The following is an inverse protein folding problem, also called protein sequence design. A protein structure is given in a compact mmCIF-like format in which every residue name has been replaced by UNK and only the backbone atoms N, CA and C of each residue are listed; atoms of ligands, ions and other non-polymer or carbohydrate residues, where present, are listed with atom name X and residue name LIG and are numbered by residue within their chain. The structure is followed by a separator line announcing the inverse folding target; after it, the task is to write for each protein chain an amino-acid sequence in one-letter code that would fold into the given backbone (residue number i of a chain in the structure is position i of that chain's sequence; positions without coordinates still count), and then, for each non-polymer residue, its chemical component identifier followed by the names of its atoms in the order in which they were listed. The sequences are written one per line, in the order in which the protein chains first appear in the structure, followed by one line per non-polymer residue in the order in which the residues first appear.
data_IF_507979897401
#
_entry.id   IF_507979897401
#
_cell.length_a   1.000
_cell.length_b   1.000
_cell.length_c   1.000
_cell.angle_alpha   90.00
_cell.angle_beta   90.00
_cell.angle_gamma   90.00
#
_symmetry.space_group_name_H-M   'P 1'
#
loop_
_entity.id
_entity.type
_entity.pdbx_description
1 polymer ?
#
# COMPACT_ATOMS: atom_id res chain seq x y z
N UNK A 1 27.33 -27.82 10.60
CA UNK A 1 28.46 -28.65 9.66
C UNK A 1 29.96 -28.22 10.36
N UNK A 2 30.20 -27.07 10.68
CA UNK A 2 31.89 -26.39 11.18
C UNK A 2 32.01 -27.31 12.38
N UNK A 3 30.84 -27.51 13.00
CA UNK A 3 31.49 -28.57 14.65
C UNK A 3 31.55 -29.71 14.29
N UNK A 4 31.48 -30.11 13.35
CA UNK A 4 31.75 -32.04 12.96
C UNK A 4 32.75 -32.13 11.85
N UNK A 5 32.81 -30.57 11.23
CA UNK A 5 34.04 -30.41 10.93
C UNK A 5 35.57 -30.52 11.53
N UNK A 6 35.37 -29.33 12.43
CA UNK A 6 36.39 -29.33 13.20
C UNK A 6 36.62 -30.56 14.27
N UNK A 7 36.07 -31.32 14.47
CA UNK A 7 35.93 -32.70 15.28
C UNK A 7 36.43 -33.99 14.25
N UNK A 8 36.38 -34.10 12.66
CA UNK A 8 37.35 -35.05 12.15
C UNK A 8 35.88 -35.85 11.62
N UNK A 9 34.46 -35.36 12.26
CA UNK A 9 33.83 -36.49 11.49
C UNK A 9 33.18 -35.94 10.09
N UNK A 10 33.68 -36.04 9.16
CA UNK A 10 33.72 -36.12 7.57
C UNK A 10 32.16 -36.95 7.18
N UNK A 11 32.26 -37.92 7.74
CA UNK A 11 31.19 -38.94 7.52
C UNK A 11 29.87 -37.76 7.52
N UNK A 12 29.60 -37.86 9.06
CA UNK A 12 28.63 -37.17 9.46
C UNK A 12 28.26 -35.80 9.06
N UNK A 13 29.42 -34.60 8.89
CA UNK A 13 29.43 -33.22 7.89
C UNK A 13 28.83 -33.74 6.57
N UNK A 14 29.04 -34.66 5.61
CA UNK A 14 28.93 -34.65 4.19
C UNK A 14 27.38 -35.43 4.33
N UNK A 15 26.98 -36.00 5.37
CA UNK A 15 25.24 -36.48 5.56
C UNK A 15 24.31 -35.22 5.89
N UNK A 16 25.12 -34.47 6.58
CA UNK A 16 24.13 -33.05 7.17
C UNK A 16 24.30 -31.96 5.81
N UNK A 17 25.40 -32.13 5.48
CA UNK A 17 25.53 -30.90 4.46
C UNK A 17 24.62 -31.42 3.24
N UNK A 18 24.59 -32.65 2.62
CA UNK A 18 23.36 -32.99 1.53
C UNK A 18 21.86 -32.81 1.88
N UNK A 19 21.31 -33.25 3.16
CA UNK A 19 20.31 -32.69 3.60
C UNK A 19 20.06 -30.91 3.76
N UNK A 20 21.16 -30.25 4.02
CA UNK A 20 21.08 -29.37 4.42
C UNK A 20 20.75 -28.87 3.00
N UNK A 21 21.97 -28.88 1.63
CA UNK A 21 22.06 -28.18 0.45
C UNK A 21 20.56 -28.37 -0.05
N UNK A 22 19.98 -29.76 0.10
CA UNK A 22 18.27 -29.85 -0.15
C UNK A 22 17.38 -29.08 0.05
N UNK A 23 17.51 -28.58 1.29
CA UNK A 23 16.71 -27.88 1.70
C UNK A 23 16.56 -26.73 1.57
N UNK A 24 17.95 -26.13 1.49
CA UNK A 24 18.29 -24.73 0.90
C UNK A 24 17.96 -24.27 -0.42
N UNK A 25 18.12 -25.60 -1.71
CA UNK A 25 17.54 -25.52 -3.23
C UNK A 25 16.75 -25.86 -3.43
N UNK A 26 15.42 -26.24 -2.31
CA UNK A 26 14.33 -26.42 -2.43
C UNK A 26 13.22 -25.21 -2.09
N UNK A 27 13.94 -24.40 -1.16
CA UNK A 27 13.69 -23.34 -0.47
C UNK A 27 14.22 -21.67 -0.91
N UNK A 28 14.78 -22.19 -2.38
CA UNK A 28 15.61 -20.82 -2.76
C UNK A 28 16.72 -20.28 -1.85
N UNK A 29 16.73 -20.42 -0.77
CA UNK A 29 17.98 -20.12 -0.14
C UNK A 29 19.75 -19.56 -0.11
N UNK A 30 19.84 -18.97 -1.47
CA UNK A 30 20.67 -19.17 -2.29
C UNK A 30 22.29 -18.74 -0.91
N UNK A 31 21.70 -17.63 -0.45
CA UNK A 31 22.98 -17.70 0.52
C UNK A 31 23.74 -19.01 1.60
N UNK A 32 22.41 -19.23 2.49
CA UNK A 32 22.74 -20.82 2.79
C UNK A 32 23.80 -21.79 1.42
N UNK A 33 22.90 -21.84 0.24
CA UNK A 33 23.32 -22.72 -0.71
C UNK A 33 24.62 -22.33 -0.74
N UNK A 34 24.97 -21.03 -1.48
CA UNK A 34 26.34 -20.53 -1.60
C UNK A 34 27.66 -21.01 -0.41
N UNK A 35 27.03 -20.43 1.39
CA UNK A 35 27.92 -21.22 1.98
C UNK A 35 28.11 -22.42 2.12
N UNK A 36 27.03 -23.31 1.83
CA UNK A 36 26.85 -24.78 2.01
C UNK A 36 28.12 -25.46 0.58
N UNK A 37 28.55 -24.89 -0.25
CA UNK A 37 28.97 -25.37 -1.47
C UNK A 37 30.72 -25.01 -0.89
N UNK A 38 30.98 -24.09 0.16
CA UNK A 38 32.10 -23.95 0.55
C UNK A 38 32.11 -24.97 1.45
N UNK A 39 31.61 -25.22 2.18
CA UNK A 39 32.09 -26.33 3.03
C UNK A 39 32.09 -27.77 2.24
N UNK A 40 31.86 -27.72 1.09
CA UNK A 40 31.77 -29.40 0.32
C UNK A 40 33.27 -29.29 -0.42
N UNK A 41 33.51 -27.71 -0.57
CA UNK A 41 34.40 -27.71 -1.28
C UNK A 41 35.73 -28.20 -0.09
N UNK A 42 35.77 -28.23 0.89
CA UNK A 42 36.78 -28.34 2.15
C UNK A 42 36.20 -29.49 2.37
N UNK A 43 35.37 -30.09 2.92
CA UNK A 43 35.18 -31.75 2.26
C UNK A 43 35.71 -32.49 1.49
N UNK A 44 35.91 -31.70 -0.27
CA UNK A 44 36.46 -32.66 -0.78
C UNK A 44 38.02 -33.19 -0.96
N UNK A 45 38.58 -31.51 -0.19
CA UNK A 45 40.01 -31.12 0.13
C UNK A 45 40.43 -32.56 1.02
N UNK A 46 39.62 -32.50 1.72
CA UNK A 46 40.30 -33.55 3.07
C UNK A 46 39.81 -35.50 2.46
N UNK A 47 38.75 -35.30 1.31
CA UNK A 47 38.60 -36.43 0.76
C UNK A 47 39.78 -37.05 0.22
N UNK A 48 40.38 -35.73 -0.80
CA UNK A 48 41.39 -36.22 -1.58
C UNK A 48 43.02 -36.26 -0.43
N UNK A 49 43.12 -35.63 0.32
CA UNK A 49 44.35 -35.98 1.45
C UNK A 49 43.58 -37.75 1.72
N UNK A 50 42.75 -38.20 2.00
CA UNK A 50 42.54 -39.29 2.91
C UNK A 50 42.53 -40.75 1.45
N UNK A 51 42.81 -39.96 0.28
CA UNK A 51 42.69 -41.09 -0.91
C UNK A 51 41.80 -41.04 -1.57
N UNK A 52 40.65 -40.54 -1.43
CA UNK A 52 39.24 -41.02 -2.06
C UNK A 52 38.75 -39.84 -3.20
N UNK A 53 38.65 -40.22 -4.38
CA UNK A 53 38.80 -39.53 -5.76
C UNK A 53 37.42 -39.13 -6.26
N UNK A 54 36.16 -39.93 -5.77
CA UNK A 54 35.12 -40.12 -6.52
C UNK A 54 34.60 -38.89 -6.56
N UNK A 55 34.22 -37.74 -6.37
CA UNK A 55 34.03 -36.38 -6.12
C UNK A 55 34.05 -35.53 -7.88
N UNK A 56 32.62 -34.95 -8.40
CA UNK A 56 33.33 -34.54 -9.68
C UNK A 56 33.45 -32.82 -9.69
N UNK A 57 34.48 -32.31 -9.41
CA UNK A 57 34.54 -30.99 -9.47
C UNK A 57 34.25 -30.19 -10.33
N UNK A 58 33.98 -30.71 -11.54
CA UNK A 58 33.55 -29.87 -12.49
C UNK A 58 31.55 -29.40 -12.16
N UNK A 59 31.27 -30.92 -12.00
CA UNK A 59 29.67 -30.23 -11.71
C UNK A 59 29.57 -29.38 -9.80
N UNK A 60 30.65 -29.15 -9.31
CA UNK A 60 30.42 -28.42 -8.32
C UNK A 60 30.40 -27.10 -8.94
N UNK A 61 31.70 -26.54 -9.81
CA UNK A 61 32.08 -25.67 -10.27
C UNK A 61 30.80 -24.83 -10.67
N UNK A 62 30.38 -25.67 -11.51
CA UNK A 62 28.84 -25.12 -12.25
C UNK A 62 27.78 -25.03 -11.68
N UNK A 63 27.78 -25.84 -10.47
CA UNK A 63 26.87 -25.52 -9.55
C UNK A 63 26.82 -24.40 -8.26
N UNK A 64 28.24 -23.70 -8.33
CA UNK A 64 28.62 -22.42 -7.42
C UNK A 64 28.19 -21.62 -8.61
N UNK A 65 28.56 -21.69 -9.68
CA UNK A 65 28.34 -20.51 -11.22
C UNK A 65 26.75 -20.38 -11.14
N UNK A 66 25.80 -21.36 -10.66
CA UNK A 66 24.54 -20.81 -10.95
C UNK A 66 24.30 -20.23 -9.81
N UNK A 67 24.35 -20.96 -8.36
CA UNK A 67 24.11 -20.15 -7.28
C UNK A 67 24.42 -18.65 -7.25
N UNK A 68 25.95 -18.16 -7.48
CA UNK A 68 26.19 -16.98 -7.89
C UNK A 68 25.19 -16.31 -8.96
N UNK A 69 24.81 -16.53 -10.16
CA UNK A 69 24.16 -16.34 -10.67
C UNK A 69 22.71 -15.95 -10.92
N UNK A 70 21.81 -16.59 -9.62
CA UNK A 70 20.66 -16.76 -8.87
C UNK A 70 21.10 -15.56 -7.81
N UNK A 71 22.11 -15.45 -6.75
CA UNK A 71 22.28 -14.67 -6.07
C UNK A 71 22.48 -13.00 -6.46
N UNK A 72 23.19 -12.71 -7.66
CA UNK A 72 23.32 -11.49 -8.46
C UNK A 72 21.82 -11.30 -8.64
N UNK A 73 21.19 -12.20 -9.40
CA UNK A 73 19.70 -11.85 -10.14
C UNK A 73 18.93 -11.55 -9.22
N UNK A 74 18.66 -12.00 -7.59
CA UNK A 74 18.35 -11.70 -6.71
C UNK A 74 18.46 -10.17 -5.93
N UNK A 75 19.67 -9.67 -5.72
CA UNK A 75 20.16 -9.07 -4.74
C UNK A 75 19.96 -7.43 -6.38
N UNK A 76 19.81 -7.61 -7.24
CA UNK A 76 19.80 -6.95 -8.08
C UNK A 76 17.82 -6.44 -8.72
N UNK A 77 16.86 -7.31 -8.19
CA UNK A 77 15.75 -7.26 -7.91
C UNK A 77 15.24 -6.18 -6.79
N UNK A 78 16.20 -6.77 -5.31
CA UNK A 78 16.14 -6.41 -4.01
C UNK A 78 16.44 -4.76 -3.84
N UNK A 79 17.57 -4.35 -4.82
CA UNK A 79 17.89 -2.98 -4.49
C UNK A 79 16.09 -2.18 -5.22
N UNK A 80 16.04 -2.46 -6.65
CA UNK A 80 15.23 -1.92 -7.06
C UNK A 80 13.45 -2.18 -6.01
N UNK A 81 13.53 -3.15 -5.24
CA UNK A 81 12.49 -3.66 -4.16
C UNK A 81 12.61 -2.17 -3.48
N UNK A 82 14.20 -1.89 -2.48
CA UNK A 82 14.29 -1.25 -1.67
C UNK A 82 14.19 0.40 -2.16
N UNK A 83 14.71 0.88 -3.04
CA UNK A 83 14.28 1.70 -3.93
C UNK A 83 12.47 1.98 -3.56
N UNK A 84 11.88 1.29 -4.49
CA UNK A 84 10.22 1.41 -4.59
C UNK A 84 9.89 1.55 -3.35
N UNK A 85 9.99 0.62 -2.27
CA UNK A 85 9.85 0.33 -0.52
C UNK A 85 10.15 2.35 0.13
N UNK A 86 11.06 2.73 -0.49
CA UNK A 86 11.87 3.99 -0.09
C UNK A 86 10.64 5.23 -0.14
N UNK A 87 10.37 4.91 -1.18
CA UNK A 87 9.22 6.00 -1.97
C UNK A 87 7.56 6.28 -1.32
N UNK A 88 7.38 4.27 -0.67
CA UNK A 88 6.15 4.74 -0.51
C UNK A 88 6.18 4.26 1.11
N UNK A 89 7.57 4.36 1.65
CA UNK A 89 7.25 4.87 3.48
C UNK A 89 7.89 5.98 3.81
N UNK A 90 7.74 7.05 2.85
CA UNK A 90 8.56 8.52 3.08
C UNK A 90 6.73 9.23 2.87
N UNK A 91 5.97 8.71 2.11
CA UNK A 91 4.71 9.14 2.09
C UNK A 91 3.23 8.59 1.29
N UNK A 92 2.99 7.33 1.81
CA UNK A 92 2.04 6.85 1.13
C UNK A 92 2.32 6.41 -0.40
N UNK A 93 2.36 7.58 -1.03
CA UNK A 93 2.19 8.41 -2.85
C UNK A 93 3.07 8.77 -2.38
N UNK A 94 3.44 8.74 -4.48
CA UNK A 94 4.08 9.55 -5.32
C UNK A 94 3.77 11.04 -5.14
N UNK A 95 4.36 11.99 -4.34
CA UNK A 95 4.12 13.35 -4.44
C UNK A 95 5.37 14.39 -5.06
N UNK A 96 6.14 14.23 -5.14
CA UNK A 96 7.20 15.24 -5.70
C UNK A 96 7.48 14.66 -7.01
N UNK A 97 8.18 15.32 -7.74
CA UNK A 97 8.81 15.26 -8.99
C UNK A 97 10.40 14.23 -8.78
N UNK A 98 10.99 14.25 -7.52
CA UNK A 98 12.06 13.12 -7.29
C UNK A 98 11.14 11.91 -7.10
N UNK A 99 10.11 11.61 -6.15
CA UNK A 99 9.66 10.58 -6.68
C UNK A 99 9.14 9.94 -7.53
N UNK A 100 8.14 11.03 -8.70
CA UNK A 100 8.07 10.03 -10.13
C UNK A 100 8.87 9.51 -10.55
N UNK A 101 10.23 10.52 -10.54
CA UNK A 101 11.67 9.94 -11.77
C UNK A 101 11.83 8.87 -10.92
N UNK A 102 11.63 8.41 -9.57
CA UNK A 102 12.41 7.28 -9.52
C UNK A 102 11.07 5.75 -9.91
N UNK A 103 10.21 6.39 -9.92
CA UNK A 103 9.21 5.36 -10.07
C UNK A 103 9.40 5.18 -11.50
N UNK A 104 9.63 6.12 -12.36
CA UNK A 104 9.90 5.65 -13.85
C UNK A 104 11.05 5.14 -13.80
N UNK A 105 12.08 5.78 -13.13
CA UNK A 105 13.60 4.74 -13.22
C UNK A 105 13.26 3.68 -13.42
N UNK A 106 12.65 3.35 -11.80
CA UNK A 106 12.32 1.64 -11.89
C UNK A 106 11.43 1.00 -12.86
N UNK A 107 10.73 1.61 -12.56
CA UNK A 107 9.31 0.90 -14.02
C UNK A 107 10.03 0.69 -15.54
N UNK A 108 10.88 1.81 -15.88
CA UNK A 108 11.53 1.33 -17.08
C UNK A 108 13.03 0.43 -16.74
N UNK A 109 13.39 0.06 -15.83
CA UNK A 109 14.35 -0.65 -15.65
C UNK A 109 14.47 -2.22 -16.46
N UNK A 110 15.54 -2.68 -17.17
CA UNK A 110 15.16 -4.05 -18.14
C UNK A 110 15.15 -5.07 -16.98
N UNK A 111 15.26 -5.18 -15.43
CA UNK A 111 14.55 -6.37 -14.82
C UNK A 111 13.32 -6.66 -15.14
N UNK A 112 12.83 -5.26 -15.15
CA UNK A 112 11.24 -4.74 -14.79
C UNK A 112 10.43 -5.03 -15.84
N UNK A 113 11.42 -4.56 -16.89
CA UNK A 113 10.09 -4.90 -18.56
C UNK A 113 10.83 -5.62 -19.21
N UNK A 114 11.48 -6.80 -18.77
CA UNK A 114 11.93 -8.32 -19.49
C UNK A 114 11.25 -9.11 -19.38
N UNK A 115 11.05 -10.08 -20.29
CA UNK A 115 10.34 -11.38 -20.17
C UNK A 115 10.81 -11.98 -19.37
N UNK A 116 10.80 -12.70 -18.56
CA UNK A 116 11.32 -13.83 -17.53
C UNK A 116 12.97 -13.88 -17.72
N UNK A 117 12.90 -12.27 -16.78
CA UNK A 117 14.46 -11.92 -16.43
C UNK A 117 14.30 -12.45 -15.09
N UNK A 118 13.89 -13.10 -13.95
CA UNK A 118 13.81 -13.69 -12.69
C UNK A 118 14.06 -14.63 -12.89
N UNK A 119 15.25 -15.18 -12.40
CA UNK A 119 15.72 -16.57 -12.19
C UNK A 119 15.34 -17.60 -11.05
N UNK A 120 13.99 -16.82 -10.39
CA UNK A 120 14.25 -17.49 -9.08
C UNK A 120 12.75 -17.37 -8.70
N UNK A 121 11.68 -18.23 -7.72
CA UNK A 121 10.21 -17.69 -7.46
C UNK A 121 10.50 -16.57 -6.64
N UNK A 122 11.20 -16.57 -5.57
CA UNK A 122 11.75 -15.51 -4.60
C UNK A 122 12.05 -14.43 -5.60
N UNK A 123 12.94 -14.10 -6.62
CA UNK A 123 13.32 -13.18 -7.87
C UNK A 123 11.53 -12.81 -8.65
N UNK A 124 10.88 -13.79 -8.91
CA UNK A 124 9.80 -13.58 -9.58
C UNK A 124 8.83 -12.61 -8.58
N UNK A 125 8.44 -13.56 -7.58
CA UNK A 125 7.78 -12.09 -6.46
C UNK A 125 8.27 -11.18 -6.13
N UNK A 126 9.85 -10.66 -6.54
CA UNK A 126 9.64 -9.30 -5.98
C UNK A 126 9.57 -8.37 -7.60
N UNK A 127 9.83 -9.47 -8.31
CA UNK A 127 9.77 -8.65 -10.12
C UNK A 127 8.23 -8.36 -10.10
N UNK A 128 7.61 -9.11 -9.93
CA UNK A 128 5.86 -9.07 -9.71
C UNK A 128 5.51 -8.05 -8.70
N UNK A 129 6.27 -7.77 -7.90
CA UNK A 129 5.63 -6.84 -6.40
C UNK A 129 5.93 -5.57 -6.96
N UNK A 130 7.54 -4.98 -7.38
CA UNK A 130 7.86 -3.89 -7.91
C UNK A 130 6.98 -3.24 -9.04
N UNK A 131 6.58 -4.05 -9.66
CA UNK A 131 5.38 -3.64 -11.03
C UNK A 131 4.53 -3.39 -10.43
N UNK A 132 3.98 -3.98 -9.18
CA UNK A 132 2.68 -3.41 -8.59
C UNK A 132 2.29 -2.19 -8.38
N UNK A 133 3.83 -2.00 -7.82
CA UNK A 133 4.04 -0.87 -6.67
C UNK A 133 4.00 0.22 -7.52
N UNK A 134 4.69 -0.16 -9.23
CA UNK A 134 5.15 1.07 -10.49
C UNK A 134 3.68 1.35 -10.45
N UNK A 135 2.84 0.45 -11.02
CA UNK A 135 1.34 0.85 -11.51
C UNK A 135 0.53 1.30 -10.13
N UNK A 136 0.86 0.86 -8.86
CA UNK A 136 -0.52 1.53 -7.87
C UNK A 136 0.49 3.28 -7.51
N UNK A 137 1.58 3.38 -7.67
CA UNK A 137 1.57 4.94 -8.35
C UNK A 137 1.36 5.61 -8.94
N UNK A 138 1.36 4.79 -10.00
CA UNK A 138 0.14 5.75 -11.02
C UNK A 138 -1.05 5.49 -11.87
N UNK A 139 -1.67 5.03 -10.31
CA UNK A 139 -3.40 4.72 -10.05
C UNK A 139 -3.80 3.55 -11.17
N UNK A 140 -2.99 2.94 -11.48
CA UNK A 140 -3.37 2.23 -12.64
C UNK A 140 -3.62 0.60 -11.71
N UNK A 141 -4.66 0.84 -11.10
CA UNK A 141 -5.42 0.13 -10.11
C UNK A 141 -5.51 -1.59 -10.84
N UNK A 142 -6.61 -1.77 -12.01
CA UNK A 142 -6.12 -3.28 -12.41
C UNK A 142 -5.00 -3.81 -12.97
N UNK A 143 -4.47 -3.04 -13.52
CA UNK A 143 -2.66 -3.70 -13.29
C UNK A 143 -2.07 -3.98 -12.23
N UNK A 144 -1.41 -2.94 -11.04
CA UNK A 144 -1.45 -3.46 -9.79
C UNK A 144 -2.40 -4.75 -9.34
N UNK A 145 -3.36 -4.65 -9.09
CA UNK A 145 -4.07 -5.69 -9.28
C UNK A 145 -3.72 -6.84 -9.54
N UNK A 146 -3.51 -7.11 -11.09
CA UNK A 146 -2.51 -8.21 -11.64
C UNK A 146 -1.98 -8.53 -11.16
N UNK A 147 -0.85 -7.55 -11.01
CA UNK A 147 0.73 -7.94 -10.55
C UNK A 147 0.76 -9.01 -9.24
N UNK A 148 -0.17 -7.89 -8.55
CA UNK A 148 0.11 -8.64 -6.65
C UNK A 148 -1.03 -9.93 -6.90
N UNK A 149 -1.93 -10.03 -7.55
CA UNK A 149 -2.49 -11.59 -7.59
C UNK A 149 -1.48 -12.25 -8.07
N UNK A 150 -0.36 -12.19 -8.71
CA UNK A 150 0.65 -13.33 -9.82
C UNK A 150 1.71 -13.47 -8.79
N UNK A 151 2.02 -12.79 -7.92
CA UNK A 151 2.45 -12.55 -6.60
C UNK A 151 1.90 -14.12 -5.52
N UNK A 152 0.83 -13.29 -5.22
CA UNK A 152 -0.20 -14.04 -4.68
C UNK A 152 -0.34 -15.46 -5.04
N UNK A 153 -0.28 -15.79 -6.53
CA UNK A 153 -0.56 -17.33 -7.17
C UNK A 153 0.60 -17.59 -7.06
N UNK A 154 1.83 -17.33 -7.55
CA UNK A 154 3.11 -17.65 -7.11
C UNK A 154 3.71 -18.37 -5.85
N UNK A 155 3.11 -17.56 -4.52
CA UNK A 155 3.30 -18.57 -3.02
C UNK A 155 2.16 -19.23 -2.99
N UNK A 156 1.46 -19.37 -3.38
CA UNK A 156 0.05 -20.37 -2.73
C UNK A 156 0.29 -21.49 -3.62
N UNK A 157 1.05 -21.44 -4.76
CA UNK A 157 1.97 -22.29 -5.40
C UNK A 157 2.59 -23.11 -5.02
N UNK A 158 3.44 -22.57 -3.61
CA UNK A 158 4.55 -23.10 -3.56
C UNK A 158 4.93 -22.64 -1.91
N UNK A 159 4.27 -23.08 -1.52
CA UNK A 159 4.02 -23.01 0.10
C UNK A 159 4.86 -23.51 1.10
N UNK A 160 6.26 -23.88 0.85
CA UNK A 160 7.55 -23.43 1.26
C UNK A 160 8.21 -22.24 1.40
N UNK A 161 7.89 -21.40 0.27
CA UNK A 161 7.73 -20.26 -0.01
C UNK A 161 7.40 -19.41 0.86
N UNK A 162 6.19 -19.92 0.59
CA UNK A 162 5.14 -19.03 1.28
C UNK A 162 5.50 -18.65 3.23
N UNK A 163 5.62 -20.20 3.61
CA UNK A 163 5.98 -19.96 4.55
C UNK A 163 7.28 -19.04 5.29
N UNK A 164 8.52 -19.37 4.24
CA UNK A 164 9.36 -18.47 4.53
C UNK A 164 9.19 -16.86 4.30
N UNK A 165 8.26 -16.76 3.13
CA UNK A 165 8.16 -14.77 2.92
C UNK A 165 6.58 -14.67 3.60
N UNK A 166 6.45 -14.97 4.92
CA UNK A 166 4.91 -14.05 5.64
C UNK A 166 4.41 -13.20 5.41
N UNK A 167 5.30 -11.79 6.02
CA UNK A 167 5.11 -10.54 5.35
C UNK A 167 5.36 -10.41 4.44
N UNK A 168 5.52 -10.79 3.41
CA UNK A 168 5.65 -10.66 1.77
C UNK A 168 4.24 -10.98 1.46
N UNK A 169 3.59 -12.47 1.85
CA UNK A 169 2.65 -12.89 1.85
C UNK A 169 1.28 -11.52 1.81
N UNK A 170 1.37 -11.54 3.25
CA UNK A 170 -0.08 -10.31 4.00
C UNK A 170 0.27 -9.19 3.38
N UNK A 171 1.56 -8.68 3.20
CA UNK A 171 1.56 -7.28 2.04
C UNK A 171 0.62 -7.40 0.70
N UNK A 172 1.09 -8.37 0.28
CA UNK A 172 0.72 -8.41 -0.92
C UNK A 172 -1.08 -8.47 -1.02
N UNK A 173 -1.71 -9.78 -0.07
CA UNK A 173 -3.01 -9.64 0.18
C UNK A 173 -3.73 -7.82 0.85
N UNK A 174 -2.82 -7.06 1.41
CA UNK A 174 -3.46 -5.99 1.85
C UNK A 174 -3.35 -5.25 0.27
N UNK A 175 -2.48 -5.00 -0.91
CA UNK A 175 -2.44 -4.26 -1.78
C UNK A 175 -3.73 -4.84 -2.47
N UNK A 176 -3.98 -5.92 -2.17
CA UNK A 176 -5.10 -6.73 -3.68
C UNK A 176 -5.70 -6.46 -2.82
N UNK A 177 -6.60 -6.68 -1.88
CA UNK A 177 -7.62 -5.85 -0.95
C UNK A 177 -7.72 -4.48 -1.33
N UNK A 178 -6.60 -3.40 -1.15
CA UNK A 178 -7.01 -1.92 -1.76
C UNK A 178 -7.33 -1.72 -3.15
N UNK A 179 -6.91 -2.50 -3.84
CA UNK A 179 -7.08 -2.23 -5.35
C UNK A 179 -8.09 -2.91 -5.58
N UNK A 180 -9.06 -3.75 -5.45
CA UNK A 180 -10.16 -4.65 -5.51
C UNK A 180 -11.25 -3.17 -5.31
N UNK A 181 -11.20 -2.42 -3.55
CA UNK A 181 -11.68 -1.81 -2.95
C UNK A 181 -11.75 -0.14 -4.26
N UNK A 182 -10.95 0.27 -4.50
CA UNK A 182 -10.69 0.98 -5.53
C UNK A 182 -10.86 0.77 -6.72
N UNK A 183 -11.09 -0.03 -6.96
CA UNK A 183 -11.90 -0.70 -8.22
C UNK A 183 -13.54 -0.98 -8.50
N UNK A 184 -14.13 -0.74 -6.85
CA UNK A 184 -15.58 -0.71 -6.63
C UNK A 184 -15.64 -2.75 -6.56
N UNK A 185 -14.68 -3.77 -6.28
CA UNK A 185 -14.45 -4.83 -6.21
C UNK A 185 -15.35 -5.21 -4.48
N UNK A 186 -16.22 -4.52 -4.29
CA UNK A 186 -15.89 -4.96 -2.79
C UNK A 186 -16.63 -6.15 -2.33
N UNK A 187 -17.49 -7.06 -3.33
CA UNK A 187 -17.41 -8.79 -2.80
C UNK A 187 -16.16 -8.98 -2.41
N UNK A 188 -15.61 -9.20 -3.63
CA UNK A 188 -14.26 -9.41 -3.35
C UNK A 188 -13.22 -9.14 -2.76
N UNK A 189 -13.52 -7.79 -1.90
CA UNK A 189 -12.26 -7.08 -0.65
C UNK A 189 -12.44 -7.87 0.36
N UNK A 190 -14.09 -7.60 0.75
CA UNK A 190 -14.62 -8.77 1.72
C UNK A 190 -13.94 -10.13 1.96
N UNK A 191 -14.18 -10.62 1.10
CA UNK A 191 -13.78 -11.99 1.02
C UNK A 191 -12.30 -12.56 1.48
N UNK A 192 -11.52 -11.14 0.77
CA UNK A 192 -9.79 -11.40 0.67
C UNK A 192 -9.50 -10.92 2.32
N UNK A 193 -10.64 -10.15 2.84
CA UNK A 193 -10.57 -9.32 4.12
C UNK A 193 -11.07 -10.47 5.24
N UNK A 194 -11.87 -11.52 4.80
CA UNK A 194 -11.51 -12.90 5.69
C UNK A 194 -10.60 -13.67 5.57
N UNK A 195 -10.03 -14.04 4.23
CA UNK A 195 -8.70 -14.54 4.18
C UNK A 195 -7.66 -14.17 5.13
N UNK A 196 -7.49 -12.42 4.74
CA UNK A 196 -6.16 -12.13 5.88
C UNK A 196 -6.56 -12.40 6.89
N UNK A 197 -7.89 -12.58 7.99
CA UNK A 197 -7.90 -12.75 8.93
C UNK A 197 -7.56 -14.25 9.23
N UNK A 198 -7.51 -15.27 8.44
CA UNK A 198 -7.55 -16.37 8.77
C UNK A 198 -6.06 -17.13 8.19
N UNK A 199 -5.04 -16.29 7.52
CA UNK A 199 -3.69 -15.90 7.45
C UNK A 199 -3.27 -16.63 8.56
N UNK A 200 -3.13 -16.21 9.84
CA UNK A 200 -2.47 -16.33 11.17
C UNK A 200 -3.13 -17.60 11.50
N UNK A 201 -3.60 -18.61 10.77
CA UNK A 201 -3.64 -20.28 11.22
C UNK A 201 -2.62 -20.94 10.17
N UNK A 202 -2.26 -20.67 8.88
CA UNK A 202 -1.46 -21.11 8.46
C UNK A 202 -0.15 -21.30 8.86
N UNK A 203 0.80 -22.60 8.45
CA UNK A 203 1.92 -22.66 8.74
C UNK A 203 3.05 -21.70 8.73
N UNK A 204 3.85 -21.04 9.61
CA UNK A 204 4.77 -20.16 9.31
C UNK A 204 4.32 -18.77 9.44
N UNK A 205 2.97 -18.45 9.98
CA UNK A 205 2.64 -17.08 10.00
C UNK A 205 2.05 -16.62 11.92
N UNK A 206 2.35 -17.96 12.56
CA UNK A 206 2.09 -17.78 13.79
C UNK A 206 3.41 -16.38 14.81
N UNK A 207 3.98 -15.85 14.16
CA UNK A 207 5.15 -14.86 14.57
C UNK A 207 4.21 -13.96 15.42
N UNK A 208 4.40 -13.00 15.91
CA UNK A 208 4.37 -12.05 16.75
C UNK A 208 3.56 -10.68 15.64
N UNK A 209 5.01 -10.69 14.72
CA UNK A 209 5.18 -9.60 13.68
C UNK A 209 4.19 -9.55 12.58
N UNK A 210 3.78 -11.33 12.28
CA UNK A 210 2.81 -11.34 11.51
C UNK A 210 1.48 -11.12 11.98
N UNK A 211 1.17 -11.43 12.96
CA UNK A 211 0.08 -10.98 13.89
C UNK A 211 -0.13 -9.52 13.86
N UNK A 212 0.79 -8.50 14.54
CA UNK A 212 0.77 -7.53 14.19
C UNK A 212 0.28 -6.93 12.68
N UNK A 213 1.18 -7.30 11.66
CA UNK A 213 0.36 -6.66 10.40
C UNK A 213 -0.53 -7.26 9.64
N UNK A 214 -1.49 -8.58 10.54
CA UNK A 214 -2.53 -9.25 9.86
C UNK A 214 -3.34 -7.87 10.68
N UNK A 215 -3.44 -8.06 11.74
CA UNK A 215 -4.64 -7.24 12.77
C UNK A 215 -4.75 -5.85 11.62
N UNK A 216 -3.61 -5.33 11.80
CA UNK A 216 -3.01 -4.05 10.91
C UNK A 216 -3.83 -3.71 9.53
N UNK A 217 -3.55 -4.66 8.71
CA UNK A 217 -3.70 -4.97 7.07
C UNK A 217 -5.45 -5.08 6.90
N UNK A 218 -6.10 -6.01 8.05
CA UNK A 218 -7.43 -6.52 8.08
C UNK A 218 -8.42 -5.39 8.54
N UNK A 219 -7.65 -4.86 9.63
CA UNK A 219 -8.84 -3.20 10.00
C UNK A 219 -8.77 -1.78 9.44
N UNK A 220 -7.69 -2.04 8.83
CA UNK A 220 -7.56 -0.53 7.77
C UNK A 220 -8.38 -0.75 6.65
N UNK A 221 -8.11 -2.28 6.18
CA UNK A 221 -8.72 -2.61 4.52
C UNK A 221 -10.35 -2.23 5.22
N UNK A 222 -10.60 -2.75 6.52
CA UNK A 222 -12.36 -3.39 6.51
C UNK A 222 -12.65 -1.79 6.60
N UNK A 223 -12.11 -0.80 7.69
CA UNK A 223 -12.84 0.54 7.96
C UNK A 223 -12.62 0.98 6.63
N UNK A 224 -11.35 1.18 5.41
CA UNK A 224 -11.44 1.62 4.00
C UNK A 224 -12.28 1.52 3.05
N UNK A 225 -13.29 -0.28 3.19
CA UNK A 225 -13.71 -0.76 2.55
C UNK A 225 -15.42 -0.17 2.76
N UNK A 226 -15.65 -0.13 4.00
CA UNK A 226 -16.87 0.80 4.60
C UNK A 226 -16.63 2.08 4.32
N UNK A 227 -15.94 2.71 4.57
CA UNK A 227 -16.22 4.15 4.17
C UNK A 227 -15.73 4.20 2.87
N UNK A 228 -15.45 3.86 1.70
CA UNK A 228 -15.93 3.69 0.53
C UNK A 228 -16.99 2.87 -0.43
N UNK A 229 -17.83 2.22 0.83
CA UNK A 229 -19.30 2.19 0.49
C UNK A 229 -20.47 2.97 1.24
N UNK A 230 -19.80 4.26 1.84
CA UNK A 230 -20.51 5.20 2.59
C UNK A 230 -21.51 4.36 4.00
N UNK A 231 -20.95 3.19 4.23
CA UNK A 231 -21.13 2.29 5.68
C UNK A 231 -20.55 2.55 6.56
N UNK A 232 -20.26 4.20 7.05
CA UNK A 232 -19.67 4.66 8.33
C UNK A 232 -20.54 4.06 9.75
N UNK A 233 -21.98 3.78 9.65
CA UNK A 233 -22.34 3.32 11.00
C UNK A 233 -21.96 2.04 11.07
N UNK A 234 -22.11 1.23 9.95
CA UNK A 234 -21.25 -0.23 10.01
C UNK A 234 -19.64 -0.39 10.67
N UNK A 235 -19.23 0.80 10.07
CA UNK A 235 -17.62 0.64 10.60
C UNK A 235 -17.47 1.21 12.26
N UNK A 236 -18.78 2.28 12.49
CA UNK A 236 -18.36 2.49 14.14
C UNK A 236 -18.40 0.54 15.06
N UNK A 237 -19.47 0.17 14.20
CA UNK A 237 -19.19 -1.71 15.16
C UNK A 237 -17.56 -2.39 15.21
N UNK A 238 -16.49 -1.48 14.37
CA UNK A 238 -15.70 -2.11 14.03
C UNK A 238 -14.72 -1.03 15.26
N UNK A 239 -14.95 0.00 15.70
CA UNK A 239 -14.15 0.61 16.91
C UNK A 239 -13.76 -0.32 18.03
N UNK A 240 -14.93 -0.47 18.56
CA UNK A 240 -14.58 -1.25 19.84
C UNK A 240 -13.17 -2.01 19.88
N UNK A 241 -13.91 -3.43 18.62
CA UNK A 241 -12.82 -4.25 18.87
C UNK A 241 -11.17 -3.76 18.05
N UNK A 242 -11.20 -2.70 16.99
CA UNK A 242 -9.75 -2.10 17.11
C UNK A 242 -9.38 -1.47 18.10
N UNK A 243 -10.24 -1.01 18.93
CA UNK A 243 -9.52 -0.14 20.26
C UNK A 243 -9.03 -1.39 21.46
N UNK A 244 -9.81 -2.27 21.42
CA UNK A 244 -9.09 -3.30 22.43
C UNK A 244 -7.86 -4.09 21.75
N UNK A 245 -7.97 -4.54 20.24
CA UNK A 245 -6.74 -4.89 19.61
C UNK A 245 -5.37 -4.15 19.79
N UNK A 246 -5.65 -2.68 19.88
CA UNK A 246 -4.62 -1.43 19.72
C UNK A 246 -3.79 -1.77 21.31
N UNK A 247 -4.64 -1.43 22.16
CA UNK A 247 -4.42 -1.49 24.21
C UNK A 247 -3.57 -3.09 23.91
N UNK A 248 -4.46 -4.30 23.57
CA UNK A 248 -4.20 -5.72 23.52
C UNK A 248 -2.01 -5.47 22.68
N UNK A 249 -2.04 -4.93 21.54
CA UNK A 249 -0.77 -5.02 20.82
C UNK A 249 -0.13 -4.30 21.47
N UNK A 250 0.11 -2.81 22.26
CA UNK A 250 0.77 -2.09 23.24
C UNK A 250 2.03 -1.30 22.57
N UNK A 251 2.90 -1.10 22.76
CA UNK A 251 4.26 -1.17 22.04
C UNK A 251 4.39 -1.88 21.11
N UNK A 252 4.00 -3.17 20.93
CA UNK A 252 4.00 -3.59 19.62
C UNK A 252 3.27 -3.04 18.37
N UNK A 253 2.34 -2.28 18.38
CA UNK A 253 1.73 -1.36 17.26
C UNK A 253 2.82 -0.34 16.73
N UNK A 254 3.19 -0.44 15.75
CA UNK A 254 4.03 0.55 15.19
C UNK A 254 3.25 2.19 15.24
N UNK A 255 4.08 3.17 15.51
CA UNK A 255 3.52 4.55 15.00
C UNK A 255 2.71 4.70 14.53
N UNK A 256 3.27 4.11 12.76
CA UNK A 256 2.91 4.40 11.52
C UNK A 256 1.28 3.95 11.51
N UNK A 257 1.15 2.75 12.12
CA UNK A 257 -0.62 2.28 12.11
C UNK A 257 -1.04 3.03 12.96
N UNK A 258 -0.53 3.31 13.95
CA UNK A 258 -1.22 3.54 15.61
C UNK A 258 -1.97 5.24 14.93
N UNK A 259 -1.27 6.04 14.17
CA UNK A 259 -1.32 7.37 13.06
C UNK A 259 -2.40 7.33 12.01
N UNK A 260 -2.12 5.91 10.88
CA UNK A 260 -3.66 5.66 10.23
C UNK A 260 -4.83 5.45 10.94
N UNK A 261 -4.79 4.70 12.16
CA UNK A 261 -6.11 4.22 13.00
C UNK A 261 -6.75 5.10 12.98
N UNK A 262 -6.10 6.37 13.86
CA UNK A 262 -6.54 7.63 14.64
C UNK A 262 -7.20 8.09 13.04
N UNK A 263 -6.37 8.25 11.98
CA UNK A 263 -6.89 9.22 11.39
C UNK A 263 -8.52 8.68 10.35
N UNK A 264 -8.15 7.37 10.03
CA UNK A 264 -9.55 6.35 9.79
C UNK A 264 -10.33 6.60 10.72
N UNK A 265 -10.86 6.26 11.64
CA UNK A 265 -11.49 6.86 12.79
C UNK A 265 -12.18 8.38 13.01
N UNK A 266 -11.06 8.94 12.59
CA UNK A 266 -11.97 10.55 12.19
C UNK A 266 -12.65 10.59 10.85
N UNK A 267 -12.47 10.25 10.01
CA UNK A 267 -13.02 10.00 8.48
C UNK A 267 -14.76 8.88 8.71
N UNK A 268 -14.63 7.75 9.81
CA UNK A 268 -15.82 6.76 10.17
C UNK A 268 -16.68 7.46 11.17
N UNK A 269 -16.61 8.14 11.79
CA UNK A 269 -17.17 9.19 12.72
C UNK A 269 -17.71 10.15 12.14
N UNK A 270 -16.56 11.00 11.35
CA UNK A 270 -17.35 12.06 10.57
C UNK A 270 -18.66 12.01 9.35
N UNK A 271 -18.05 10.55 9.03
CA UNK A 271 -19.10 9.78 8.00
C UNK A 271 -20.43 9.21 8.41
N UNK A 272 -20.49 9.18 10.02
CA UNK A 272 -21.77 8.54 10.61
C UNK A 272 -22.10 9.95 11.19
N UNK A 273 -21.88 11.06 11.07
CA UNK A 273 -22.37 12.56 11.81
C UNK A 273 -21.95 12.92 13.04
N UNK A 274 -20.91 11.87 13.59
CA UNK A 274 -20.35 11.91 15.12
C UNK A 274 -19.30 13.14 15.01
N UNK A 275 -19.36 14.24 14.58
CA UNK A 275 -18.16 15.12 14.13
C UNK A 275 -17.19 15.72 15.26
N UNK A 276 -18.11 16.10 16.38
CA UNK A 276 -17.68 16.41 17.56
C UNK A 276 -16.31 14.59 18.19
N UNK A 277 -17.02 13.22 17.74
CA UNK A 277 -15.68 12.57 17.80
C UNK A 277 -14.64 12.51 16.67
N UNK A 278 -15.09 12.72 15.20
CA UNK A 278 -14.07 13.07 14.38
C UNK A 278 -13.32 13.69 14.72
N UNK A 279 -13.37 14.96 15.19
CA UNK A 279 -12.52 15.87 15.65
C UNK A 279 -11.46 15.28 16.93
N UNK A 280 -12.08 14.76 17.82
CA UNK A 280 -11.15 14.04 19.09
C UNK A 280 -10.12 13.25 17.78
N UNK A 281 -10.58 12.26 17.30
CA UNK A 281 -9.51 11.35 16.61
C UNK A 281 -8.21 12.13 15.95
N UNK A 282 -8.97 12.72 15.11
CA UNK A 282 -8.12 13.65 14.13
C UNK A 282 -7.22 14.39 15.44
N UNK A 283 -7.65 15.37 16.15
CA UNK A 283 -6.14 15.66 17.14
C UNK A 283 -5.10 14.96 17.70
N UNK A 284 -5.65 13.41 17.83
CA UNK A 284 -4.69 12.61 18.13
C UNK A 284 -3.58 12.53 17.05
N UNK A 285 -3.69 12.92 15.62
CA UNK A 285 -3.28 12.64 14.59
C UNK A 285 -2.49 14.19 14.63
N UNK A 286 -2.97 15.73 15.03
CA UNK A 286 -2.30 16.30 14.68
C UNK A 286 -1.72 17.25 16.03
N UNK A 287 -1.73 16.27 17.53
CA UNK A 287 -0.96 16.41 18.39
C UNK A 287 0.14 15.69 18.65
N UNK A 288 0.28 14.79 17.85
CA UNK A 288 1.40 13.74 17.26
C UNK A 288 2.63 13.98 16.88
N UNK A 289 3.74 13.66 17.69
CA UNK A 289 4.99 14.62 17.81
C UNK A 289 5.83 13.75 16.94
N UNK A 290 5.51 12.63 16.28
CA UNK A 290 6.52 12.16 14.99
C UNK A 290 6.73 13.17 13.72
N UNK A 291 8.25 13.42 13.49
CA UNK A 291 8.39 14.80 12.94
C UNK A 291 8.46 13.74 11.61
N UNK A 292 8.52 13.15 10.99
CA UNK A 292 8.89 12.19 9.52
C UNK A 292 8.03 10.83 9.22
N UNK A 293 7.33 10.46 10.08
CA UNK A 293 6.75 9.17 9.53
C UNK A 293 5.18 9.59 8.68
N UNK A 294 4.72 8.90 7.86
CA UNK A 294 3.26 9.66 7.62
C UNK A 294 3.18 10.87 7.09
N UNK A 295 3.89 11.87 7.30
CA UNK A 295 3.37 13.38 6.74
C UNK A 295 2.40 14.14 5.47
N UNK A 296 2.24 12.68 4.69
CA UNK A 296 1.28 12.46 4.24
C UNK A 296 -0.04 12.59 4.85
N UNK A 297 -0.50 11.90 5.62
CA UNK A 297 -1.59 11.53 6.54
C UNK A 297 -1.83 12.95 7.55
N UNK A 298 -0.54 13.41 8.19
CA UNK A 298 -0.50 14.74 8.88
C UNK A 298 -0.92 16.51 7.69
N UNK A 299 -0.14 16.21 6.43
CA UNK A 299 -1.30 17.46 5.68
C UNK A 299 -2.11 16.88 5.35
N UNK A 300 -3.16 15.69 4.86
CA UNK A 300 -4.31 15.99 4.67
C UNK A 300 -5.05 15.63 5.90
N UNK A 301 -4.94 15.41 7.15
CA UNK A 301 -5.81 15.83 7.99
C UNK A 301 -5.50 17.22 9.07
N UNK A 302 -4.97 18.01 8.45
CA UNK A 302 -4.70 19.53 8.69
C UNK A 302 -5.90 19.90 7.28
N UNK A 303 -6.19 19.61 6.74
CA UNK A 303 -7.10 19.87 5.53
C UNK A 303 -7.86 19.61 6.40
N UNK A 304 -8.21 18.36 6.60
CA UNK A 304 -10.11 17.85 7.19
C UNK A 304 -9.99 18.15 8.46
N UNK A 305 -8.85 18.79 8.95
CA UNK A 305 -9.38 19.77 10.18
C UNK A 305 -10.41 20.95 9.85
N UNK A 306 -9.77 21.48 8.89
CA UNK A 306 -10.35 22.44 8.01
C UNK A 306 -11.95 22.40 7.98
N UNK A 307 -12.30 21.20 7.47
CA UNK A 307 -13.87 20.65 7.06
C UNK A 307 -14.31 20.28 8.48
N UNK A 308 -13.87 19.79 9.79
CA UNK A 308 -14.25 19.73 10.58
C UNK A 308 -14.57 20.71 11.58
N UNK A 309 -14.18 22.04 11.37
CA UNK A 309 -14.02 23.31 12.12
C UNK A 309 -15.34 24.35 11.34
N UNK A 310 -15.79 23.78 10.30
CA UNK A 310 -16.46 24.35 9.62
C UNK A 310 -18.01 23.59 10.01
N UNK A 311 -18.09 22.35 9.84
CA UNK A 311 -19.30 21.66 10.29
C UNK A 311 -19.55 22.13 11.77
N UNK A 312 -18.81 22.05 12.59
CA UNK A 312 -19.00 22.22 13.68
C UNK A 312 -19.40 23.62 14.23
N UNK A 313 -19.28 24.73 12.73
CA UNK A 313 -19.86 26.28 13.13
C UNK A 313 -18.77 27.34 13.91
N UNK A 314 -17.33 26.95 14.00
CA UNK A 314 -16.16 27.12 14.48
C UNK A 314 -15.45 28.12 13.80
N UNK A 315 -15.79 29.31 12.99
CA UNK A 315 -16.06 30.42 12.55
C UNK A 315 -14.61 31.41 12.39
N UNK A 316 -14.94 31.57 13.65
CA UNK A 316 -13.63 32.51 14.18
C UNK A 316 -12.54 31.76 14.24
N UNK A 317 -12.46 30.44 14.88
CA UNK A 317 -11.41 30.02 14.89
C UNK A 317 -10.75 29.32 13.47
N UNK A 318 -11.61 29.05 12.28
CA UNK A 318 -11.34 28.77 11.14
C UNK A 318 -10.58 29.66 10.27
N UNK A 319 -10.34 30.64 10.48
CA UNK A 319 -9.32 31.83 9.77
C UNK A 319 -7.95 31.36 10.45
N UNK A 320 -7.71 31.45 11.87
CA UNK A 320 -6.43 31.18 12.42
C UNK A 320 -5.95 29.65 11.90
N UNK A 321 -6.85 28.42 11.91
CA UNK A 321 -6.47 27.15 11.25
C UNK A 321 -6.08 27.33 9.60
N UNK A 322 -6.83 27.89 9.21
CA UNK A 322 -6.69 28.10 7.61
C UNK A 322 -5.50 28.99 7.68
N UNK A 323 -4.50 29.71 7.86
CA UNK A 323 -3.45 30.74 8.29
C UNK A 323 -1.94 29.79 8.37
N UNK A 324 -2.57 29.02 9.21
CA UNK A 324 -1.68 28.21 10.23
C UNK A 324 -1.34 26.85 9.10
N UNK A 325 -2.49 26.15 8.64
CA UNK A 325 -2.47 24.84 7.65
C UNK A 325 -1.26 25.58 6.35
N UNK A 326 -1.91 26.93 5.57
CA UNK A 326 -1.32 27.56 4.56
C UNK A 326 0.15 26.90 4.85
N UNK A 327 0.91 27.78 6.38
CA UNK A 327 2.27 28.09 6.84
C UNK A 327 2.98 26.63 6.47
N UNK A 328 2.18 25.19 6.94
CA UNK A 328 2.64 24.17 6.71
C UNK A 328 2.74 23.81 5.91
N UNK A 329 2.02 23.88 5.03
CA UNK A 329 2.18 23.27 3.43
C UNK A 329 2.93 23.75 2.87
N UNK A 330 3.18 25.44 2.95
CA UNK A 330 4.22 26.35 2.55
C UNK A 330 5.88 25.88 2.65
N UNK A 331 6.09 25.20 4.03
CA UNK A 331 7.01 24.59 4.71
C UNK A 331 7.61 23.39 4.11
N UNK A 332 6.93 22.54 3.96
CA UNK A 332 7.09 20.93 4.13
C UNK A 332 6.86 20.15 2.55
N UNK A 333 5.80 20.59 1.62
CA UNK A 333 5.27 20.47 0.54
C UNK A 333 4.71 21.34 0.04
N UNK A 334 5.48 21.83 -1.08
CA UNK A 334 4.75 22.42 -1.92
C UNK A 334 2.52 22.42 -2.13
N UNK A 335 2.10 23.03 -1.83
CA UNK A 335 0.57 23.24 -1.77
C UNK A 335 -0.14 22.48 -3.25
N UNK A 336 -0.83 21.46 -3.56
CA UNK A 336 -1.23 21.47 -4.91
C UNK A 336 -2.06 22.04 -5.09
N UNK A 337 -3.20 22.07 -6.13
CA UNK A 337 -4.14 23.52 -6.73
C UNK A 337 -5.05 22.81 -5.62
N UNK A 338 -5.64 21.62 -5.49
CA UNK A 338 -6.79 21.53 -4.78
C UNK A 338 -6.68 21.60 -3.20
N UNK A 339 -5.45 21.81 -2.60
CA UNK A 339 -5.15 21.82 -1.57
C UNK A 339 -5.42 23.15 -1.25
N UNK A 340 -5.04 24.15 -2.11
CA UNK A 340 -4.97 25.45 -2.20
C UNK A 340 -6.68 26.26 -2.83
N UNK A 341 -6.96 25.21 -3.30
CA UNK A 341 -8.42 25.55 -3.85
C UNK A 341 -9.50 25.48 -2.22
N UNK A 342 -9.30 24.37 -1.84
CA UNK A 342 -9.78 23.81 -0.42
C UNK A 342 -9.75 24.99 0.56
N UNK A 343 -8.35 25.68 0.74
CA UNK A 343 -8.39 26.25 1.71
C UNK A 343 -9.57 28.10 1.37
N UNK A 344 -8.79 27.92 0.31
CA UNK A 344 -9.48 29.81 -0.19
C UNK A 344 -10.67 29.26 0.03
N UNK A 345 -11.65 28.45 -0.45
CA UNK A 345 -12.75 28.16 -0.45
C UNK A 345 -13.82 27.90 1.08
N UNK A 346 -13.05 27.45 1.65
CA UNK A 346 -13.50 27.12 3.17
C UNK A 346 -12.89 28.40 3.88
N UNK A 347 -12.55 29.30 3.85
CA UNK A 347 -12.12 30.98 3.91
C UNK A 347 -13.36 32.06 4.01
N UNK A 348 -13.39 31.69 2.76
CA UNK A 348 -14.54 32.15 2.08
C UNK A 348 -16.28 31.57 2.25
N UNK A 349 -16.02 30.75 2.72
CA UNK A 349 -17.38 30.29 3.42
C UNK A 349 -17.49 30.32 4.79
N UNK A 350 -16.47 30.36 5.67
CA UNK A 350 -16.18 31.07 6.88
C UNK A 350 -16.93 32.65 7.12
N UNK A 351 -17.09 33.60 6.13
CA UNK A 351 -17.52 34.45 6.01
C UNK A 351 -18.66 34.97 5.62
N UNK A 352 -19.20 34.09 4.90
CA UNK A 352 -20.66 34.53 4.23
C UNK A 352 -21.78 33.91 5.26
N UNK A 353 -22.65 34.98 5.53
CA UNK A 353 -23.60 34.75 6.05
C UNK A 353 -25.02 34.05 5.67
N UNK A 354 -25.10 34.64 4.17
CA UNK A 354 -26.30 34.54 3.47
C UNK A 354 -25.97 33.06 2.34
N UNK A 355 -27.44 32.31 2.48
CA UNK A 355 -27.55 31.43 2.33
C UNK A 355 -27.40 30.59 0.35
N UNK A 356 -27.84 31.83 0.06
CA UNK A 356 -27.56 31.80 -1.72
C UNK A 356 -25.99 32.01 -2.03
N UNK A 357 -25.43 32.64 -1.35
CA UNK A 357 -23.64 33.13 -2.01
C UNK A 357 -23.22 31.59 -0.96
N UNK A 358 -23.57 31.19 0.33
CA UNK A 358 -22.96 30.33 0.37
C UNK A 358 -23.09 28.43 -0.60
N UNK A 359 -24.01 28.84 -0.64
CA UNK A 359 -24.72 27.61 -2.06
C UNK A 359 -24.12 27.94 -3.51
N UNK A 360 -23.49 29.34 -3.43
CA UNK A 360 -23.05 29.67 -4.86
C UNK A 360 -21.16 29.52 -4.71
N UNK A 361 -20.68 29.46 -3.30
CA UNK A 361 -19.45 28.85 -3.02
C UNK A 361 -18.90 27.48 -3.03
N UNK A 362 -20.64 26.48 -2.61
CA UNK A 362 -20.30 25.28 -2.68
C UNK A 362 -19.87 24.99 -4.19
N UNK A 363 -21.34 25.34 -4.85
CA UNK A 363 -21.22 25.15 -6.55
C UNK A 363 -19.74 25.65 -6.93
N UNK A 364 -19.08 26.23 -6.99
CA UNK A 364 -17.87 26.93 -6.90
C UNK A 364 -16.82 26.09 -7.03
N UNK A 365 -16.99 25.52 -5.78
CA UNK A 365 -15.94 24.80 -4.98
C UNK A 365 -16.19 23.09 -5.57
N UNK A 366 -17.05 22.62 -5.95
CA UNK A 366 -17.27 21.55 -7.09
C UNK A 366 -17.18 21.69 -8.31
N UNK A 367 -17.13 22.19 -9.00
CA UNK A 367 -16.98 22.74 -10.54
C UNK A 367 -15.36 22.97 -10.38
N UNK A 368 -14.44 23.32 -9.55
CA UNK A 368 -13.08 23.59 -9.59
C UNK A 368 -12.37 22.75 -9.15
N UNK A 369 -12.95 22.28 -8.17
CA UNK A 369 -12.39 20.30 -7.91
C UNK A 369 -12.76 19.72 -8.92
N UNK A 370 -13.96 19.40 -9.81
CA UNK A 370 -14.04 18.54 -10.64
C UNK A 370 -12.96 18.43 -12.06
N UNK A 371 -12.42 19.68 -11.78
CA UNK A 371 -11.22 20.35 -12.91
C UNK A 371 -10.31 19.77 -12.45
N UNK A 372 -9.45 20.12 -11.72
CA UNK A 372 -8.16 19.88 -11.08
C UNK A 372 -8.36 18.73 -10.63
N UNK A 373 -9.10 17.46 -10.43
CA UNK A 373 -9.09 15.96 -10.21
C UNK A 373 -8.96 15.12 -11.71
N UNK A 374 -9.04 15.68 -12.76
CA UNK A 374 -8.50 15.60 -14.01
C UNK A 374 -7.45 14.94 -13.84
N UNK A 375 -6.54 15.48 -13.36
CA UNK A 375 -5.11 15.57 -13.05
C UNK A 375 -4.94 14.42 -11.74
N UNK A 376 -4.16 13.27 -12.29
CA UNK A 376 -4.25 12.02 -11.77
C UNK A 376 -2.99 12.12 -10.38
N UNK A 377 -2.64 13.44 -10.60
CA UNK A 377 -1.61 13.90 -9.32
C UNK A 377 -2.19 14.69 -8.22
N UNK A 378 -3.72 15.11 -8.67
CA UNK A 378 -4.33 16.17 -8.03
C UNK A 378 -5.45 15.35 -6.80
N UNK A 379 -5.43 14.20 -7.57
CA UNK A 379 -6.81 13.18 -6.73
C UNK A 379 -6.00 12.59 -5.35
N UNK A 380 -4.93 12.91 -4.58
CA UNK A 380 -4.04 12.27 -3.96
C UNK A 380 -5.38 12.56 -2.34
N UNK A 381 -6.08 13.82 -2.81
CA UNK A 381 -6.53 14.35 -1.35
C UNK A 381 -7.53 13.13 -1.12
N UNK A 382 -8.42 12.53 -2.14
CA UNK A 382 -9.67 12.02 -2.05
C UNK A 382 -8.98 10.20 -1.73
N UNK A 383 -8.17 10.13 -1.32
CA UNK A 383 -7.24 8.84 -0.79
C UNK A 383 -7.77 9.00 0.75
N UNK A 384 -7.63 10.26 1.18
CA UNK A 384 -7.39 10.41 2.60
C UNK A 384 -9.01 11.11 3.22
N UNK A 385 -9.69 11.51 2.14
CA UNK A 385 -11.22 12.76 2.93
C UNK A 385 -11.54 12.48 1.18
N UNK A 386 -13.32 12.52 1.14
CA UNK A 386 -14.00 12.43 -0.05
C UNK A 386 -14.43 13.47 0.08
N UNK A 387 -13.36 14.78 -0.31
CA UNK A 387 -14.23 15.98 -0.39
C UNK A 387 -15.13 16.93 -1.16
N UNK A 388 -15.41 15.94 -2.61
CA UNK A 388 -16.43 15.72 -3.50
C UNK A 388 -17.69 15.62 -2.62
N UNK A 389 -17.68 14.61 -1.76
CA UNK A 389 -18.94 13.72 -1.18
C UNK A 389 -19.47 14.83 -0.13
N UNK A 390 -18.46 15.35 0.64
CA UNK A 390 -18.95 16.49 1.44
C UNK A 390 -19.40 17.89 0.50
N UNK A 391 -18.66 18.50 -0.36
CA UNK A 391 -19.25 19.21 -1.11
C UNK A 391 -21.19 18.98 -1.36
N UNK A 392 -21.24 18.08 -2.49
CA UNK A 392 -22.46 17.22 -2.40
C UNK A 392 -23.47 17.14 -0.73
N UNK A 393 -22.82 17.38 -0.08
CA UNK A 393 -24.02 17.18 1.41
C UNK A 393 -24.57 18.50 1.44
N UNK A 394 -24.15 19.78 0.75
CA UNK A 394 -24.38 20.76 0.93
C UNK A 394 -24.73 21.38 -0.29
N UNK A 395 -24.68 20.42 -1.12
CA UNK A 395 -25.52 21.27 -2.64
C UNK A 395 -26.84 20.30 -2.79
N UNK A 396 -26.79 19.30 -2.07
CA UNK A 396 -27.73 18.13 -2.25
C UNK A 396 -28.89 17.87 -0.97
N UNK A 397 -28.69 18.37 -0.12
CA UNK A 397 -29.31 18.39 1.49
C UNK A 397 -29.44 16.62 1.62
N UNK A 398 -28.24 15.99 1.60
CA UNK A 398 -27.95 14.51 1.85
C UNK A 398 -26.66 14.26 3.12
N UNK A 399 -27.09 13.29 3.45
CA UNK A 399 -25.79 12.84 4.83
C UNK A 399 -24.83 12.27 4.10
N UNK A 400 -23.18 12.30 4.66
CA UNK A 400 -22.48 12.44 3.87
C UNK A 400 -22.16 11.04 3.43
N UNK A 401 -22.86 9.94 4.51
CA UNK A 401 -22.84 8.75 4.10
C UNK A 401 -23.69 8.00 2.78
N UNK A 402 -24.46 9.35 2.33
CA UNK A 402 -25.39 9.14 1.96
C UNK A 402 -25.00 9.60 0.21
N UNK A 403 -23.94 10.88 -0.14
CA UNK A 403 -23.32 11.10 -0.84
C UNK A 403 -22.48 10.30 -1.88
N UNK A 404 -21.30 9.42 -0.07
CA UNK A 404 -20.66 8.60 -1.06
C UNK A 404 -21.58 7.57 -1.43
N UNK A 405 -22.26 6.98 -1.41
CA UNK A 405 -23.04 6.07 -1.80
C UNK A 405 -23.53 6.31 -3.24
N UNK A 406 -23.75 7.50 -3.16
CA UNK A 406 -24.39 7.52 -4.36
C UNK A 406 -23.16 8.89 -5.30
N UNK A 407 -22.13 8.28 -5.38
CA UNK A 407 -21.50 8.61 -5.93
C UNK A 407 -20.28 7.11 -7.06
N UNK A 408 -20.85 5.70 -6.12
CA UNK A 408 -20.05 4.61 -6.37
C UNK A 408 -21.71 4.03 -7.62
N UNK A 409 -23.04 4.63 -7.23
CA UNK A 409 -23.88 4.98 -8.21
C UNK A 409 -23.78 5.42 -9.71
N UNK A 410 -22.99 6.21 -9.96
CA UNK A 410 -22.52 7.49 -11.19
C UNK A 410 -21.26 6.42 -11.30
N UNK A 411 -20.48 5.67 -11.11
CA UNK A 411 -19.57 5.63 -11.55
C UNK A 411 -19.82 4.14 -12.23
N UNK A 412 -20.63 3.53 -11.27
CA UNK A 412 -20.84 2.03 -12.03
C UNK A 412 -22.03 2.23 -13.82
N UNK A 413 -23.06 3.14 -13.72
CA UNK A 413 -23.48 3.45 -15.10
C UNK A 413 -22.66 3.35 -16.68
N UNK A 414 -22.55 2.77 -17.39
CA UNK A 414 -21.74 2.56 -18.45
C UNK A 414 -21.91 4.09 -19.38
N UNK A 415 -21.08 4.57 -19.19
CA UNK A 415 -21.29 6.32 -20.53
C UNK A 415 -21.35 5.51 -21.65
N UNK A 416 -22.77 6.29 -21.99
CA UNK A 416 -22.98 6.02 -23.59
C UNK A 416 -22.84 6.56 -24.04
N UNK A 417 -21.67 5.84 -25.14
CA UNK A 417 -20.92 6.32 -26.23
C UNK A 417 -22.11 6.93 -27.04
N UNK A 418 -21.97 7.92 -27.05
CA UNK A 418 -22.77 8.80 -27.98
C UNK A 418 -22.66 8.89 -29.02
N UNK A 419 -23.76 7.80 -30.05
CA UNK A 419 -23.65 7.34 -31.82
C UNK A 419 -23.62 8.75 -32.02
N UNK A 420 -22.24 9.04 -32.60
CA UNK A 420 -21.84 9.72 -33.84
C UNK A 420 -22.04 9.69 -35.52
N UNK A 421 -23.26 10.29 -35.44
CA UNK A 421 -24.10 9.90 -37.07
C UNK A 421 -23.14 10.71 -38.02
N UNK A 422 -21.88 9.66 -39.06
CA UNK A 422 -21.40 10.33 -39.94
C UNK A 422 -22.16 10.54 -41.04
N UNK A 423 -22.32 11.62 -41.44
CA UNK A 423 -23.24 12.07 -42.51
C UNK A 423 -21.90 12.19 -43.51
N UNK A 424 -22.25 10.93 -44.37
CA UNK A 424 -21.17 10.07 -45.94
C UNK A 424 -21.74 11.44 -46.79
N UNK A 425 -21.32 13.12 -47.62
CA UNK A 425 -21.73 13.25 -48.41
C UNK A 425 -21.02 12.41 -49.43
N UNK A 426 -22.40 12.73 -50.62
CA UNK A 426 -21.62 11.96 -51.72
C UNK A 426 -21.53 12.96 -52.70
N UNK A 427 -20.25 12.69 -54.02
CA UNK A 427 -20.32 13.60 -55.21
C UNK A 427 -21.32 13.15 -55.89
N UNK A 428 -21.46 14.19 -57.04
CA UNK A 428 -21.73 13.90 -58.33
C UNK A 428 -22.50 15.20 -59.08
N UNK A 429 -22.55 15.04 -60.30
CA UNK A 429 -21.93 14.58 -61.14
C UNK A 429 -20.36 14.90 -61.59
#
# INVERSE_FOLDING_TARGET
IEILYHKALYKECNKLLHRAKRIARENERFYYWFELLNWEKMLLEEAYESGHFTKDLDALIDEERDVIERLRNLAAYHILYSKINYVFRSGGYVRTEEEHAMVEEIGGHPLITGKNTALSLRAATICYYTQGFCHWAKREWAMSLEKFERVKAILDEHPKIRRDLPKRYVRTLNYVILAEIELHRFDQARERIRLMRSVKKMEGFGGIDIEVQVFNASFLCELRLLDRMGEHRAALELVGPLLEGMDELGSRLHKEYEIEFHHALAVVHFGAGEVNKALFWLNKVLNDNEPTLRQDIFTYARLFNLIIHYELGNYELLEYIVRSTQRFLSKRQRAHDVEVLLMDHVKRLARVDDEGARLELFHSLDAGLRELLKDPNEGLVLKYFDVLAWVRTHTEDISFSEAVKADLVADTKPVRKGSGRTTAKRPGP
#
